data_IF_180366472368
#
_entry.id   IF_180366472368
#
_cell.length_a   1.000
_cell.length_b   1.000
_cell.length_c   1.000
_cell.angle_alpha   90.00
_cell.angle_beta   90.00
_cell.angle_gamma   90.00
#
_symmetry.space_group_name_H-M   'P 1'
#
loop_
_entity.id
_entity.type
_entity.pdbx_description
1 polymer ?
#
# COMPACT_ATOMS: atom_id res chain seq x y z
N UNK A 1 4.69 -1.62 10.78
CA UNK A 1 3.82 -2.83 10.57
C UNK A 1 3.68 -3.44 11.52
N UNK A 2 2.44 -3.54 11.75
CA UNK A 2 1.49 -4.15 12.62
C UNK A 2 0.78 -5.19 11.56
N UNK A 3 0.31 -6.62 12.18
CA UNK A 3 -0.72 -7.43 11.69
C UNK A 3 -1.95 -7.06 12.50
N UNK A 4 -2.93 -7.16 11.41
CA UNK A 4 -4.23 -6.26 12.56
C UNK A 4 -5.20 -7.67 12.18
N UNK A 5 -5.96 -7.90 13.15
CA UNK A 5 -7.37 -9.00 12.94
C UNK A 5 -7.38 -10.03 13.87
N UNK A 6 -8.20 -11.09 14.06
CA UNK A 6 -7.82 -11.76 15.05
C UNK A 6 -8.03 -13.34 14.48
N UNK A 7 -7.26 -13.72 12.93
CA UNK A 7 -7.16 -14.85 12.51
C UNK A 7 -8.13 -15.07 11.54
N UNK A 8 -9.36 -14.82 11.75
CA UNK A 8 -10.16 -14.66 10.64
C UNK A 8 -10.14 -13.70 9.17
N UNK A 9 -10.70 -14.42 8.17
CA UNK A 9 -10.27 -13.61 7.33
C UNK A 9 -11.17 -12.15 6.69
N UNK A 10 -10.34 -11.17 6.88
CA UNK A 10 -11.38 -9.92 6.74
C UNK A 10 -12.02 -9.75 6.07
N UNK A 11 -12.17 -10.35 4.69
CA UNK A 11 -13.31 -10.00 4.42
C UNK A 11 -14.60 -11.22 4.09
N UNK A 12 -14.38 -12.26 4.71
CA UNK A 12 -14.88 -13.25 4.83
C UNK A 12 -16.47 -12.90 5.97
N UNK A 13 -16.72 -14.07 5.84
CA UNK A 13 -16.78 -15.85 5.97
C UNK A 13 -17.46 -15.76 4.75
N UNK A 14 -18.23 -15.18 3.74
CA UNK A 14 -18.76 -15.17 2.10
C UNK A 14 -17.72 -15.38 1.21
N UNK A 15 -17.67 -15.95 0.54
CA UNK A 15 -16.72 -16.43 -0.80
C UNK A 15 -15.67 -16.57 -0.06
N UNK A 16 -15.40 -17.37 1.42
CA UNK A 16 -13.94 -17.79 1.39
C UNK A 16 -13.49 -18.66 0.44
N UNK A 17 -12.08 -18.76 0.20
CA UNK A 17 -11.87 -20.16 -0.07
C UNK A 17 -10.08 -20.00 0.05
N UNK A 18 -9.16 -21.24 -0.05
CA UNK A 18 -7.73 -20.77 -0.31
C UNK A 18 -7.40 -21.18 1.93
N UNK A 19 -6.09 -21.10 2.05
CA UNK A 19 -5.49 -20.86 3.27
C UNK A 19 -5.60 -19.71 3.88
N UNK A 20 -6.15 -19.02 5.06
CA UNK A 20 -6.20 -18.07 6.02
C UNK A 20 -4.88 -17.15 6.54
N UNK A 21 -4.16 -16.72 6.43
CA UNK A 21 -2.91 -16.09 7.05
C UNK A 21 -3.20 -14.34 6.80
N UNK A 22 -2.04 -14.18 7.52
CA UNK A 22 -1.53 -12.74 7.43
C UNK A 22 -0.87 -12.00 5.95
N UNK A 23 -1.20 -11.22 5.23
CA UNK A 23 -0.81 -10.74 4.21
C UNK A 23 -0.62 -9.47 3.94
N UNK A 24 0.36 -9.07 3.44
CA UNK A 24 0.66 -7.90 3.11
C UNK A 24 -0.62 -6.76 2.62
N UNK A 25 -0.21 -5.80 3.12
CA UNK A 25 -1.29 -4.61 2.31
C UNK A 25 -0.22 -4.57 0.99
N UNK A 26 -0.74 -3.41 -0.18
CA UNK A 26 -0.31 -3.03 -1.41
C UNK A 26 -0.19 -1.32 -0.99
N UNK A 27 -0.86 -0.68 -0.02
CA UNK A 27 -1.02 0.64 0.43
C UNK A 27 0.79 0.99 0.99
N UNK A 28 1.96 0.26 0.85
CA UNK A 28 3.12 0.53 1.12
C UNK A 28 3.25 0.79 2.88
N UNK A 29 2.27 0.61 4.11
CA UNK A 29 1.93 0.98 5.03
C UNK A 29 2.93 0.15 6.16
N UNK A 30 3.73 -1.05 4.98
CA UNK A 30 4.04 -2.25 5.60
C UNK A 30 3.25 -2.89 6.94
N UNK A 31 2.03 -2.63 6.82
CA UNK A 31 0.92 -3.30 7.74
C UNK A 31 0.66 -4.69 7.32
N UNK A 32 -0.21 -5.78 7.69
CA UNK A 32 -0.56 -7.10 6.83
C UNK A 32 -1.74 -7.06 7.67
N UNK A 33 -2.82 -7.75 7.22
CA UNK A 33 -4.66 -8.36 7.34
C UNK A 33 -4.52 -9.80 7.22
N UNK A 34 -5.45 -10.32 8.00
CA UNK A 34 -5.77 -11.48 7.30
C UNK A 34 -6.69 -12.11 6.37
N UNK A 35 -6.24 -12.64 5.31
CA UNK A 35 -7.10 -12.89 4.48
C UNK A 35 -6.86 -14.37 3.56
N UNK A 36 -7.96 -15.09 2.92
CA UNK A 36 -7.92 -16.39 2.53
C UNK A 36 -7.17 -15.98 0.93
N UNK A 37 -6.93 -17.20 0.57
CA UNK A 37 -6.27 -16.57 -1.02
C UNK A 37 -6.92 -16.15 -2.40
N UNK A 38 -8.03 -16.74 -1.99
CA UNK A 38 -9.24 -15.52 -2.89
C UNK A 38 -9.56 -14.59 -2.57
N UNK A 39 -9.92 -13.84 -1.46
CA UNK A 39 -10.10 -12.78 -1.00
C UNK A 39 -8.56 -11.78 -1.20
N UNK A 40 -7.64 -12.38 -1.19
CA UNK A 40 -6.21 -11.74 -1.14
C UNK A 40 -6.17 -11.18 -3.40
N UNK A 41 -6.17 -12.68 -3.89
CA UNK A 41 -6.39 -12.19 -5.13
C UNK A 41 -7.35 -11.30 -5.56
N UNK A 42 -8.96 -11.35 -5.24
CA UNK A 42 -9.44 -10.29 -5.54
C UNK A 42 -8.95 -8.53 -4.80
N UNK A 43 -8.25 -8.42 -3.92
CA UNK A 43 -7.83 -7.29 -3.44
C UNK A 43 -6.80 -6.53 -4.94
N UNK A 44 -6.04 -8.18 -4.77
CA UNK A 44 -4.77 -7.82 -5.49
C UNK A 44 -5.48 -7.59 -7.29
N UNK A 45 -6.31 -8.00 -7.59
CA UNK A 45 -6.43 -7.51 -8.90
C UNK A 45 -7.34 -6.17 -9.45
N UNK A 46 -7.98 -5.91 -7.31
CA UNK A 46 -8.63 -4.41 -7.40
C UNK A 46 -7.70 -3.21 -7.33
N UNK A 47 -6.79 -3.51 -6.76
CA UNK A 47 -5.72 -2.36 -6.68
C UNK A 47 -4.07 -2.11 -6.99
N UNK A 48 -3.83 -3.72 -7.48
CA UNK A 48 -2.68 -3.75 -8.18
C UNK A 48 -2.49 -2.65 -9.16
N UNK A 49 -3.53 -2.49 -10.10
CA UNK A 49 -3.61 -1.22 -11.42
C UNK A 49 -3.59 0.50 -10.48
N UNK A 50 -4.10 0.35 -9.31
CA UNK A 50 -4.60 1.62 -8.51
C UNK A 50 -2.88 2.36 -8.94
N UNK A 51 -2.37 1.02 -7.78
CA UNK A 51 -0.76 1.47 -7.30
C UNK A 51 -0.02 1.45 -8.21
N UNK A 52 -0.31 0.70 -9.54
CA UNK A 52 1.36 1.16 -10.60
C UNK A 52 0.95 2.62 -11.22
N UNK A 53 -0.56 2.86 -11.20
CA UNK A 53 -0.67 4.22 -11.50
C UNK A 53 -0.64 5.57 -10.88
N UNK A 54 -0.42 5.41 -9.44
CA UNK A 54 0.31 6.32 -8.64
C UNK A 54 1.87 6.17 -8.78
N UNK A 55 2.56 4.92 -8.88
CA UNK A 55 3.94 4.82 -9.31
C UNK A 55 4.49 5.36 -10.28
N UNK A 56 3.80 5.13 -10.99
CA UNK A 56 4.17 6.02 -12.72
C UNK A 56 3.69 7.75 -12.50
N UNK A 57 2.72 8.04 -11.72
CA UNK A 57 2.82 9.91 -11.78
C UNK A 57 3.31 10.08 -10.91
N UNK A 58 3.73 9.59 -9.69
CA UNK A 58 4.55 10.04 -8.12
C UNK A 58 5.78 9.01 -8.22
N UNK A 59 6.98 9.73 -8.98
CA UNK A 59 8.35 8.89 -8.75
C UNK A 59 8.52 9.21 -7.10
N UNK A 60 9.25 7.86 -6.49
CA UNK A 60 9.40 7.58 -5.36
C UNK A 60 10.68 8.85 -4.97
N UNK A 61 11.63 9.41 -5.84
CA UNK A 61 12.68 9.91 -6.13
C UNK A 61 12.03 11.57 -7.06
N UNK A 62 12.51 12.46 -6.49
CA UNK A 62 12.83 13.61 -6.90
C UNK A 62 13.37 13.59 -8.36
N UNK A 63 13.77 14.21 -9.39
CA UNK A 63 14.22 14.06 -10.84
C UNK A 63 15.48 14.69 -10.40
N UNK A 64 16.40 14.43 -10.97
CA UNK A 64 18.00 15.22 -10.83
C UNK A 64 18.02 16.54 -10.87
N UNK A 65 17.46 17.34 -11.93
CA UNK A 65 17.17 18.09 -12.56
C UNK A 65 16.09 18.97 -11.51
N UNK A 66 15.22 18.36 -10.80
CA UNK A 66 14.46 19.17 -9.67
C UNK A 66 15.15 19.81 -8.30
N UNK A 67 14.08 21.14 -8.42
CA UNK A 67 14.89 22.24 -7.44
C UNK A 67 13.70 22.37 -6.59
N UNK A 68 14.11 21.93 -5.36
CA UNK A 68 12.72 22.35 -4.44
C UNK A 68 12.33 23.84 -4.48
N UNK A 69 13.05 24.94 -4.93
CA UNK A 69 13.19 25.91 -4.45
C UNK A 69 12.21 26.67 -5.79
N UNK A 70 11.28 25.53 -6.92
CA UNK A 70 10.97 26.07 -7.18
C UNK A 70 9.29 26.29 -7.24
N UNK A 71 9.13 25.89 -5.70
CA UNK A 71 7.96 26.13 -5.19
C UNK A 71 7.45 27.34 -4.11
N UNK A 72 8.96 28.01 -4.17
CA UNK A 72 9.18 29.49 -3.43
C UNK A 72 9.54 28.89 -1.96
N UNK A 73 9.31 27.81 -1.13
CA UNK A 73 9.90 27.79 -0.17
C UNK A 73 9.89 26.13 -0.10
N UNK A 74 11.01 25.62 0.83
CA UNK A 74 11.66 24.26 0.96
C UNK A 74 11.02 23.95 2.27
N UNK A 75 10.53 22.97 2.82
CA UNK A 75 10.05 22.57 4.07
C UNK A 75 10.99 21.84 4.95
N UNK A 76 12.36 21.24 4.59
CA UNK A 76 13.15 20.87 5.26
C UNK A 76 14.44 22.02 5.62
N UNK A 77 13.95 23.28 5.68
CA UNK A 77 14.86 24.28 5.97
C UNK A 77 15.47 24.63 7.53
N UNK A 78 14.01 24.01 8.19
CA UNK A 78 13.84 24.15 9.58
C UNK A 78 14.53 22.64 10.10
N UNK A 79 15.59 22.57 10.23
CA UNK A 79 16.68 21.83 10.78
C UNK A 79 16.33 21.89 12.28
N UNK A 80 16.05 20.75 13.19
CA UNK A 80 15.98 21.09 14.45
C UNK A 80 17.00 20.38 15.05
#
# INVERSE_FOLDING_TARGET
MAVYGDGECLAGPDGCEGEVFARSTLSGSGDAYYRCDHHYEAYAVRLQPVMDDINRRYPAMAPADWDPYYAGEAWDEDGW
#
